data_IF_676009578002
#
_entry.id   IF_676009578002
#
_cell.length_a   1.000
_cell.length_b   1.000
_cell.length_c   1.000
_cell.angle_alpha   90.00
_cell.angle_beta   90.00
_cell.angle_gamma   90.00
#
_symmetry.space_group_name_H-M   'P 1'
#
loop_
_entity.id
_entity.type
_entity.pdbx_description
1 polymer ?
#
# COMPACT_ATOMS: atom_id res chain seq x y z
N UNK A 1 -0.92 -3.85 22.08
CA UNK A 1 -2.11 -3.92 21.22
C UNK A 1 -2.15 -3.86 19.42
N UNK A 2 -2.54 -5.17 18.86
CA UNK A 2 -2.02 -5.20 17.56
C UNK A 2 -2.68 -4.16 16.22
N UNK A 3 -1.94 -3.79 15.76
CA UNK A 3 -2.60 -2.65 14.90
C UNK A 3 -2.36 -3.32 12.82
N UNK A 4 -2.26 -4.66 12.86
CA UNK A 4 -2.48 -5.59 12.01
C UNK A 4 -2.37 -6.70 12.51
N UNK A 5 -3.51 -7.15 12.07
CA UNK A 5 -3.79 -8.85 12.03
C UNK A 5 -3.68 -10.02 11.17
N UNK A 6 -3.45 -10.73 10.76
CA UNK A 6 -3.75 -11.49 9.71
C UNK A 6 -4.11 -13.00 10.41
N UNK A 7 -4.86 -13.37 9.58
CA UNK A 7 -5.53 -14.72 10.36
C UNK A 7 -5.92 -15.60 9.50
N UNK A 8 -5.61 -16.61 9.67
CA UNK A 8 -5.49 -18.12 8.18
C UNK A 8 -6.12 -17.48 6.72
N UNK A 9 -5.09 -16.73 6.69
CA UNK A 9 -5.10 -15.93 5.26
C UNK A 9 -4.24 -17.14 4.30
N UNK A 10 -5.03 -17.27 3.19
CA UNK A 10 -4.79 -18.55 2.03
C UNK A 10 -4.78 -17.55 0.48
N UNK A 11 -3.89 -18.12 -0.15
CA UNK A 11 -3.92 -17.32 -1.77
C UNK A 11 -3.52 -17.92 -2.66
N UNK A 12 -3.96 -18.29 -3.80
CA UNK A 12 -3.14 -19.09 -4.65
C UNK A 12 -3.33 -18.43 -5.57
N UNK A 13 -2.83 -19.00 -6.90
CA UNK A 13 -2.93 -18.75 -8.16
C UNK A 13 -2.69 -19.57 -9.13
N UNK A 14 -4.48 -20.17 -10.15
CA UNK A 14 -4.54 -21.27 -10.78
C UNK A 14 -3.80 -22.73 -9.55
N UNK A 15 -3.16 -23.66 -10.04
CA UNK A 15 -2.74 -24.44 -9.05
C UNK A 15 -1.53 -24.72 -8.12
N UNK A 16 -1.29 -23.28 -8.25
CA UNK A 16 -0.41 -22.96 -7.15
C UNK A 16 -0.36 -22.30 -6.05
N UNK A 17 -0.28 -22.66 -4.66
CA UNK A 17 -0.43 -22.27 -3.74
C UNK A 17 0.67 -21.21 -3.15
N UNK A 18 0.27 -19.78 -2.52
CA UNK A 18 1.43 -19.19 -2.48
C UNK A 18 1.66 -18.85 -1.44
N UNK A 19 0.03 -18.95 -0.70
CA UNK A 19 0.24 -18.42 1.07
C UNK A 19 -0.62 -19.96 1.53
N UNK A 20 -0.65 -20.30 2.43
CA UNK A 20 -1.91 -21.18 3.03
C UNK A 20 -1.42 -21.07 4.77
N UNK A 21 -2.99 -20.80 5.63
CA UNK A 21 -2.85 -20.60 6.49
C UNK A 21 -2.14 -19.85 7.46
N UNK A 22 -1.81 -18.86 6.72
CA UNK A 22 -0.68 -17.45 7.20
C UNK A 22 -1.52 -16.53 8.35
N UNK A 23 -1.19 -16.97 9.40
CA UNK A 23 -1.54 -16.14 10.71
C UNK A 23 -0.47 -14.97 11.58
N UNK A 24 -0.42 -14.19 11.63
CA UNK A 24 0.54 -13.26 12.32
C UNK A 24 -0.38 -11.99 12.54
N UNK A 25 0.67 -11.30 13.51
CA UNK A 25 0.30 -10.10 14.11
C UNK A 25 1.20 -9.21 14.06
N UNK A 26 1.08 -8.01 13.59
CA UNK A 26 1.71 -6.65 14.59
C UNK A 26 1.68 -5.51 15.35
N UNK A 27 2.24 -5.47 16.13
CA UNK A 27 1.75 -4.37 17.19
C UNK A 27 2.23 -3.20 16.60
N UNK A 28 1.42 -2.41 17.90
CA UNK A 28 1.74 -0.40 17.35
C UNK A 28 3.06 -0.04 17.89
N UNK A 29 3.82 0.40 17.01
CA UNK A 29 5.35 1.43 17.58
C UNK A 29 6.14 -0.38 16.94
N UNK A 30 5.77 -1.29 16.91
CA UNK A 30 6.78 -2.22 16.59
C UNK A 30 7.34 -2.38 14.95
N UNK A 31 8.51 -2.73 14.76
CA UNK A 31 8.73 -3.11 13.55
C UNK A 31 9.25 -4.98 13.70
N UNK A 32 8.56 -5.44 12.26
CA UNK A 32 8.38 -6.90 12.22
C UNK A 32 9.08 -7.08 10.63
N UNK A 33 9.84 -8.16 10.98
CA UNK A 33 10.84 -8.84 9.78
C UNK A 33 9.94 -10.14 8.91
N UNK A 34 9.74 -10.14 8.35
CA UNK A 34 9.71 -11.38 7.35
C UNK A 34 10.19 -12.24 6.51
N UNK A 35 10.85 -12.97 7.24
CA UNK A 35 11.98 -13.74 6.28
C UNK A 35 12.16 -15.38 6.15
N UNK A 36 12.24 -15.39 4.58
CA UNK A 36 12.29 -16.75 3.66
C UNK A 36 13.10 -16.69 2.92
N UNK A 37 13.18 -17.46 2.15
CA UNK A 37 14.12 -17.54 0.97
C UNK A 37 12.77 -17.24 -0.26
N UNK A 38 13.67 -16.94 -2.01
CA UNK A 38 12.73 -16.75 -2.69
C UNK A 38 11.92 -17.94 -3.33
N UNK A 39 10.29 -17.27 -3.70
CA UNK A 39 9.10 -17.85 -4.01
C UNK A 39 8.54 -18.38 -2.76
N UNK A 40 8.97 -18.38 -1.87
CA UNK A 40 7.79 -18.51 -0.41
C UNK A 40 7.10 -17.81 0.12
N UNK A 41 6.20 -17.38 -1.10
CA UNK A 41 5.39 -15.79 -0.87
C UNK A 41 4.93 -15.03 -0.13
N UNK A 42 6.42 -13.92 -0.06
CA UNK A 42 6.52 -13.28 1.12
C UNK A 42 6.01 -11.66 0.30
N UNK A 43 6.32 -12.08 -0.95
CA UNK A 43 5.65 -10.66 -1.75
C UNK A 43 3.99 -10.80 -2.19
N UNK A 44 3.39 -12.17 -1.80
CA UNK A 44 2.53 -12.32 -2.23
C UNK A 44 1.23 -12.12 -0.78
N UNK A 45 1.68 -12.20 0.13
CA UNK A 45 1.11 -11.70 1.65
C UNK A 45 1.00 -10.50 1.47
N UNK A 46 2.10 -9.55 1.41
CA UNK A 46 2.43 -8.23 1.35
C UNK A 46 1.39 -7.80 0.41
N UNK A 47 1.34 -7.96 -0.91
CA UNK A 47 0.19 -7.86 -1.53
C UNK A 47 -1.45 -8.22 -1.22
N UNK A 48 -1.36 -8.99 -0.88
CA UNK A 48 -2.53 -9.29 -0.08
C UNK A 48 -3.06 -8.47 1.28
N UNK A 49 -2.15 -8.36 1.78
CA UNK A 49 -2.20 -7.21 2.90
C UNK A 49 -2.53 -6.30 2.79
N UNK A 50 -2.17 -5.17 1.85
CA UNK A 50 -2.62 -4.09 1.05
C UNK A 50 -3.60 -4.00 0.05
N UNK A 51 -4.39 -4.89 -0.27
CA UNK A 51 -5.36 -5.27 -0.63
C UNK A 51 -5.39 -5.49 -2.53
N UNK A 52 -3.90 -5.28 -3.32
CA UNK A 52 -3.45 -5.93 -4.56
C UNK A 52 -3.89 -7.20 -4.92
N UNK A 53 -3.98 -8.41 -3.70
CA UNK A 53 -4.35 -9.44 -4.60
C UNK A 53 -6.04 -9.81 -3.20
N UNK A 54 -6.98 -9.84 -4.03
CA UNK A 54 -7.60 -10.76 -3.07
C UNK A 54 -7.16 -12.06 -2.43
N UNK A 55 -7.72 -12.23 -1.38
CA UNK A 55 -7.31 -13.54 -0.57
C UNK A 55 -8.39 -14.47 -1.28
N UNK A 56 -8.29 -15.86 -1.00
CA UNK A 56 -9.11 -16.71 -1.59
C UNK A 56 -9.98 -17.52 0.59
N UNK A 57 -9.12 -17.16 1.36
CA UNK A 57 -9.89 -17.66 2.60
C UNK A 57 -9.26 -16.42 3.88
N UNK A 58 -9.50 -16.54 4.75
CA UNK A 58 -9.00 -15.83 6.22
C UNK A 58 -9.83 -14.58 6.50
N UNK A 59 -9.08 -13.71 7.31
CA UNK A 59 -9.23 -11.92 7.20
C UNK A 59 -8.06 -11.36 7.34
N UNK A 60 -8.75 -10.28 7.41
CA UNK A 60 -7.49 -8.98 7.35
C UNK A 60 -7.82 -7.38 7.90
N UNK A 61 -7.14 -7.44 9.48
CA UNK A 61 -7.50 -6.38 10.29
C UNK A 61 -6.63 -5.30 10.31
N UNK A 62 -6.59 -4.27 10.37
CA UNK A 62 -6.00 -2.96 10.52
C UNK A 62 -6.45 -1.92 11.32
N UNK A 63 -6.18 -1.95 12.51
CA UNK A 63 -6.50 -1.09 13.29
C UNK A 63 -8.10 -1.43 13.89
N UNK A 64 -8.41 -2.59 13.73
CA UNK A 64 -9.45 -3.41 14.29
C UNK A 64 -10.53 -3.46 13.36
N UNK A 65 -10.19 -2.73 11.71
CA UNK A 65 -11.56 -2.67 11.00
C UNK A 65 -10.43 -4.06 10.10
N UNK A 66 -11.69 -4.27 9.89
CA UNK A 66 -11.32 -5.22 8.14
C UNK A 66 -11.34 -4.91 7.21
N UNK A 67 -10.05 -5.60 6.37
CA UNK A 67 -10.12 -4.60 5.38
C UNK A 67 -9.45 -5.62 4.14
N UNK A 68 -10.08 -7.24 4.06
CA UNK A 68 -9.94 -7.99 3.31
C UNK A 68 -10.19 -8.15 2.08
N UNK A 69 -11.54 -7.02 2.19
CA UNK A 69 -12.30 -7.02 0.48
C UNK A 69 -12.08 -5.87 0.23
N UNK A 70 -11.39 -4.45 0.99
CA UNK A 70 -11.44 -3.54 0.56
C UNK A 70 -10.44 -3.28 -0.46
N UNK A 71 -11.04 -2.37 -1.44
CA UNK A 71 -10.17 -1.93 -2.77
C UNK A 71 -8.67 -1.29 -1.90
N UNK A 72 -7.85 -0.93 -2.75
CA UNK A 72 -6.31 -0.31 -2.59
C UNK A 72 -6.61 0.91 -2.32
N UNK A 73 -7.46 1.92 -2.61
CA UNK A 73 -7.06 3.01 -2.26
C UNK A 73 -7.92 3.77 -1.13
N UNK A 74 -8.82 2.63 -0.71
CA UNK A 74 -9.56 2.52 0.72
C UNK A 74 -8.91 1.93 2.07
N UNK A 75 -8.01 1.07 1.60
CA UNK A 75 -6.87 0.46 2.46
C UNK A 75 -5.47 1.66 2.81
N UNK A 76 -5.17 2.32 1.75
CA UNK A 76 -4.18 3.68 1.86
C UNK A 76 -5.02 4.45 2.63
N UNK A 77 -5.94 5.08 1.93
CA UNK A 77 -6.70 6.19 2.97
C UNK A 77 -6.61 6.15 4.56
N UNK A 78 -6.77 4.06 4.97
CA UNK A 78 -6.64 3.77 6.64
C UNK A 78 -5.65 4.18 7.08
N UNK A 79 -4.82 4.42 6.05
CA UNK A 79 -2.64 4.93 6.68
C UNK A 79 -1.92 3.16 6.31
N UNK A 80 -2.78 2.33 5.93
CA UNK A 80 -1.59 1.07 5.32
C UNK A 80 -1.30 0.98 4.09
N UNK A 81 0.07 0.94 4.02
CA UNK A 81 0.55 1.51 2.69
C UNK A 81 1.88 0.30 2.38
N UNK A 82 2.06 0.40 1.05
CA UNK A 82 3.17 -0.22 0.77
C UNK A 82 4.55 0.34 -0.33
N UNK A 83 5.37 0.32 0.50
CA UNK A 83 6.80 0.63 -0.64
C UNK A 83 6.44 -0.30 -1.55
N UNK A 84 7.31 0.03 -2.99
CA UNK A 84 7.49 -0.46 -4.03
C UNK A 84 9.01 -0.67 -4.17
N UNK A 85 10.01 -2.00 -4.75
CA UNK A 85 11.31 -1.62 -4.91
C UNK A 85 11.92 -0.85 -5.98
N UNK A 86 10.53 -0.64 -7.32
CA UNK A 86 10.72 0.22 -8.29
C UNK A 86 10.09 1.01 -8.04
N UNK A 87 10.61 1.99 -8.71
CA UNK A 87 10.32 3.87 -8.17
C UNK A 87 9.33 3.76 -9.37
N UNK A 88 8.19 4.23 -9.71
CA UNK A 88 7.32 4.06 -11.14
C UNK A 88 7.53 5.91 -11.18
N UNK A 89 8.00 6.35 -12.30
CA UNK A 89 7.69 7.72 -12.46
C UNK A 89 6.70 7.85 -13.64
N UNK A 90 5.68 9.12 -13.16
CA UNK A 90 5.05 9.46 -14.62
C UNK A 90 5.73 10.12 -15.37
N UNK A 91 6.31 9.67 -16.14
CA UNK A 91 6.85 9.51 -17.58
C UNK A 91 6.61 11.37 -18.70
N UNK A 92 5.48 11.11 -18.83
CA UNK A 92 4.55 12.58 -19.27
C UNK A 92 4.77 13.95 -18.01
N UNK A 93 4.85 13.40 -16.96
CA UNK A 93 5.19 15.00 -16.00
C UNK A 93 6.19 15.27 -15.99
N UNK A 94 6.89 16.52 -15.21
CA UNK A 94 8.11 17.00 -15.05
C UNK A 94 7.89 16.16 -13.51
N UNK A 95 9.21 16.89 -12.97
CA UNK A 95 9.56 16.37 -11.61
C UNK A 95 9.13 16.79 -10.63
N UNK A 96 8.59 18.21 -10.85
CA UNK A 96 7.65 18.93 -9.38
C UNK A 96 6.44 18.09 -9.79
N UNK A 97 5.67 18.34 -11.05
CA UNK A 97 4.40 17.25 -11.56
C UNK A 97 4.47 15.67 -10.50
N UNK A 98 5.57 15.17 -10.92
CA UNK A 98 5.61 13.83 -10.02
C UNK A 98 5.51 14.08 -8.27
N UNK A 99 6.38 15.05 -7.96
CA UNK A 99 6.58 15.26 -6.56
C UNK A 99 4.72 15.73 -6.01
N UNK A 100 4.23 16.59 -6.34
CA UNK A 100 3.05 17.12 -6.55
C UNK A 100 1.87 16.01 -6.20
N UNK A 101 1.67 14.74 -6.57
CA UNK A 101 1.11 13.72 -7.00
C UNK A 101 1.00 12.97 -5.55
N UNK A 102 2.40 13.35 -4.80
CA UNK A 102 2.03 12.53 -3.53
C UNK A 102 2.02 13.27 -2.37
N UNK A 103 1.85 14.55 -2.60
CA UNK A 103 0.83 15.87 -1.92
C UNK A 103 -0.50 15.20 -1.17
N UNK A 104 -0.53 14.97 -0.21
CA UNK A 104 -1.92 14.66 0.48
C UNK A 104 -3.04 15.39 0.81
N UNK A 105 -2.66 16.53 0.34
CA UNK A 105 -3.60 17.97 0.46
C UNK A 105 -4.97 17.96 -0.90
N UNK A 106 -4.32 17.28 -1.96
CA UNK A 106 -5.46 17.42 -3.12
C UNK A 106 -6.37 16.37 -3.23
N UNK A 107 -7.55 17.06 -2.57
CA UNK A 107 -8.77 16.14 -2.56
C UNK A 107 -9.02 16.01 -4.19
N UNK A 108 -9.07 14.54 -5.16
CA UNK A 108 -9.15 13.83 -5.60
C UNK A 108 -9.51 14.48 -7.02
N UNK A 109 -9.28 15.34 -7.58
CA UNK A 109 -9.77 15.63 -8.94
C UNK A 109 -8.51 15.81 -9.30
N UNK A 110 -8.13 14.94 -10.52
CA UNK A 110 -7.35 15.01 -11.30
C UNK A 110 -7.63 15.97 -12.23
N UNK A 111 -8.22 16.75 -12.54
CA UNK A 111 -8.66 18.15 -13.17
C UNK A 111 -8.02 19.71 -12.16
N UNK A 112 -7.94 19.19 -10.87
CA UNK A 112 -7.24 20.32 -10.17
C UNK A 112 -5.54 20.55 -10.15
N UNK A 113 -5.26 19.03 -10.58
CA UNK A 113 -3.65 19.23 -10.89
C UNK A 113 -3.09 19.80 -11.80
N UNK A 114 -4.19 19.89 -12.69
CA UNK A 114 -3.99 21.06 -13.95
C UNK A 114 -4.33 22.94 -14.10
N UNK A 115 -5.59 22.63 -12.43
CA UNK A 115 -5.71 24.24 -12.50
C UNK A 115 -4.66 24.84 -10.90
N UNK A 116 -4.02 25.57 -11.70
CA UNK A 116 -2.98 26.41 -11.02
C UNK A 116 -2.42 26.12 -9.78
N UNK A 117 -1.22 25.32 -9.83
CA UNK A 117 -0.25 24.46 -8.49
C UNK A 117 0.15 26.02 -7.94
N UNK A 118 -0.49 25.78 -6.67
CA UNK A 118 -0.29 27.02 -5.12
C UNK A 118 0.82 27.44 -5.71
N UNK A 119 1.78 28.46 -5.95
CA UNK A 119 2.99 28.65 -6.07
C UNK A 119 3.99 27.78 -4.36
N UNK A 120 3.41 28.08 -3.46
CA UNK A 120 4.24 27.65 -2.49
C UNK A 120 4.52 25.97 -2.15
N UNK A 121 3.70 25.26 -2.72
CA UNK A 121 3.85 24.19 -3.24
C UNK A 121 5.11 23.77 -4.76
N UNK A 122 4.76 24.61 -5.27
CA UNK A 122 6.42 24.64 -6.61
C UNK A 122 7.37 25.05 -5.25
N UNK A 123 7.71 25.92 -4.94
CA UNK A 123 8.29 26.45 -4.18
C UNK A 123 9.36 25.93 -3.40
N UNK A 124 8.09 24.60 -2.40
CA UNK A 124 8.78 23.82 -1.56
C UNK A 124 9.23 22.82 -2.30
N UNK A 125 8.52 22.25 -3.56
CA UNK A 125 9.06 20.86 -4.48
C UNK A 125 10.59 21.09 -5.11
N UNK A 126 10.85 22.72 -5.52
CA UNK A 126 12.23 23.03 -6.40
C UNK A 126 13.34 23.26 -4.97
N UNK A 127 12.88 23.35 -3.55
CA UNK A 127 13.55 23.60 -2.53
C UNK A 127 14.07 21.89 -2.47
N UNK A 128 13.24 21.02 -2.77
CA UNK A 128 13.27 19.47 -2.41
C UNK A 128 14.35 18.65 -3.58
N UNK A 129 14.43 19.65 -4.79
CA UNK A 129 15.79 18.74 -5.81
C UNK A 129 16.80 19.21 -5.81
#
# INVERSE_FOLDING_TARGET
MSILEVNNVSKSFGGVKANVDITMSVEKGKIVGLIGPNGSGKTTLFNSIVGTYPIDNGSIKFNGKEVSELPVPVIAKLGLLRTFQQTRIYGKLNCVENMLISHKGSDSSLLKIFSKIPKDLTEKAENLL
#
